data_IF_938001959346
#
_entry.id   IF_938001959346
#
_cell.length_a   1.000
_cell.length_b   1.000
_cell.length_c   1.000
_cell.angle_alpha   90.00
_cell.angle_beta   90.00
_cell.angle_gamma   90.00
#
_symmetry.space_group_name_H-M   'P 1'
#
loop_
_entity.id
_entity.type
_entity.pdbx_description
1 polymer ?
#
# COMPACT_ATOMS: atom_id res chain seq x y z
N UNK A 1 13.20 0.74 8.21
CA UNK A 1 12.95 2.07 7.88
C UNK A 1 12.77 2.89 9.03
N UNK A 2 12.64 3.95 9.15
CA UNK A 2 12.12 5.27 9.99
C UNK A 2 10.36 5.36 9.49
N UNK A 3 9.58 5.70 10.88
CA UNK A 3 8.37 6.47 10.57
C UNK A 3 8.20 7.62 10.79
N UNK A 4 7.61 8.08 9.79
CA UNK A 4 6.96 9.21 9.98
C UNK A 4 5.67 9.55 10.20
N UNK A 5 5.01 10.77 11.76
CA UNK A 5 3.90 10.73 12.21
C UNK A 5 3.66 11.87 11.42
N UNK A 6 2.24 12.28 11.17
CA UNK A 6 1.42 13.12 10.83
C UNK A 6 -0.34 13.03 11.97
N UNK A 7 -0.46 14.42 12.44
CA UNK A 7 -1.37 14.70 12.70
C UNK A 7 -2.45 15.02 12.10
N UNK A 8 -3.59 14.84 12.24
CA UNK A 8 -4.46 15.90 11.15
C UNK A 8 -5.92 15.72 12.19
N UNK A 9 -6.69 17.30 12.74
CA UNK A 9 -7.83 17.39 13.10
C UNK A 9 -8.72 16.83 11.74
N UNK A 10 -9.79 16.02 12.44
CA UNK A 10 -11.11 15.41 11.36
C UNK A 10 -12.37 15.95 12.11
N UNK A 11 -12.86 16.22 11.65
CA UNK A 11 -14.59 16.08 12.84
C UNK A 11 -15.58 14.70 13.39
N UNK A 12 -15.48 14.73 14.20
CA UNK A 12 -15.74 13.83 15.21
C UNK A 12 -17.04 13.23 14.36
N UNK A 13 -17.87 14.07 13.59
CA UNK A 13 -19.36 13.40 12.77
C UNK A 13 -18.77 12.05 11.73
N UNK A 14 -17.54 12.28 11.43
CA UNK A 14 -16.76 11.08 10.83
C UNK A 14 -16.84 9.40 11.27
N UNK A 15 -16.68 9.64 12.13
CA UNK A 15 -16.77 8.20 13.07
C UNK A 15 -18.51 7.88 13.32
N UNK A 16 -19.41 8.92 13.31
CA UNK A 16 -20.52 8.90 13.21
C UNK A 16 -20.99 7.88 11.47
N UNK A 17 -20.43 8.62 10.93
CA UNK A 17 -20.62 8.45 9.30
C UNK A 17 -19.76 7.07 8.83
N UNK A 18 -19.34 6.88 9.20
CA UNK A 18 -18.70 5.31 8.89
C UNK A 18 -18.40 4.54 9.98
N UNK A 19 -19.29 4.97 11.34
CA UNK A 19 -19.82 3.40 11.75
C UNK A 19 -18.43 3.34 12.62
N UNK A 20 -16.99 3.75 12.19
CA UNK A 20 -15.87 3.12 12.69
C UNK A 20 -15.94 3.67 14.17
N UNK A 21 -15.11 3.08 15.28
CA UNK A 21 -14.89 3.23 16.48
C UNK A 21 -13.55 3.80 16.46
N UNK A 22 -13.19 4.90 17.36
CA UNK A 22 -11.58 5.49 17.56
C UNK A 22 -10.46 5.28 16.84
N UNK A 23 -10.72 4.03 17.71
CA UNK A 23 -9.30 2.80 17.61
C UNK A 23 -9.13 2.16 16.34
N UNK A 24 -10.41 1.77 15.32
CA UNK A 24 -10.21 0.93 13.75
C UNK A 24 -9.91 2.80 13.04
N UNK A 25 -10.09 3.82 13.43
CA UNK A 25 -9.99 5.11 12.83
C UNK A 25 -8.40 4.90 11.84
N UNK A 26 -7.38 4.77 12.77
CA UNK A 26 -5.85 4.38 12.54
C UNK A 26 -5.18 3.88 11.04
N UNK A 27 -6.03 2.49 11.46
CA UNK A 27 -6.34 1.77 10.12
C UNK A 27 -7.02 1.42 9.26
N UNK A 28 -7.96 2.39 9.40
CA UNK A 28 -9.22 2.51 8.03
C UNK A 28 -8.14 3.59 7.40
N UNK A 29 -7.76 4.93 7.89
CA UNK A 29 -6.96 6.00 7.15
C UNK A 29 -5.73 5.37 6.70
N UNK A 30 -4.63 4.46 7.32
CA UNK A 30 -3.32 3.41 6.56
C UNK A 30 -4.31 2.42 5.40
N UNK A 31 -5.01 2.47 4.96
CA UNK A 31 -5.96 1.18 3.99
C UNK A 31 -5.95 2.47 2.68
N UNK A 32 -6.91 3.76 3.27
CA UNK A 32 -7.53 4.53 2.09
C UNK A 32 -6.36 5.18 2.03
N UNK A 33 -5.11 5.35 2.49
CA UNK A 33 -3.95 6.22 1.73
C UNK A 33 -3.10 5.03 0.90
N UNK A 34 -2.95 4.00 1.59
CA UNK A 34 -2.40 3.10 0.58
C UNK A 34 -3.27 2.97 -0.28
N UNK A 35 -4.45 2.34 -0.95
CA UNK A 35 -5.12 1.90 -1.87
C UNK A 35 -5.16 3.56 -3.04
N UNK A 36 -5.38 4.80 -2.46
CA UNK A 36 -5.00 5.39 -2.72
C UNK A 36 -3.98 5.92 -3.74
N UNK A 37 -3.20 6.14 -2.96
CA UNK A 37 -1.30 6.49 -3.63
C UNK A 37 -0.69 4.77 -4.39
N UNK A 38 -1.95 3.96 -4.04
CA UNK A 38 -0.97 2.69 -5.29
C UNK A 38 -1.83 2.45 -6.45
N UNK A 39 -3.05 3.43 -6.30
CA UNK A 39 -4.35 3.58 -7.71
C UNK A 39 -3.59 4.77 -8.61
N UNK A 40 -3.36 5.79 -7.71
CA UNK A 40 -2.87 6.85 -8.52
C UNK A 40 -1.02 6.39 -9.08
N UNK A 41 -0.36 5.52 -9.12
CA UNK A 41 0.45 4.76 -9.53
C UNK A 41 2.05 5.76 -8.50
N UNK A 42 1.35 5.87 -7.31
CA UNK A 42 2.46 6.76 -6.72
C UNK A 42 3.43 5.73 -5.70
N UNK A 43 2.74 4.39 -5.29
CA UNK A 43 3.31 3.56 -5.05
C UNK A 43 3.32 2.63 -5.33
N UNK A 44 4.18 1.10 -4.81
CA UNK A 44 4.61 0.11 -5.60
C UNK A 44 3.64 -0.70 -4.67
N UNK A 45 3.47 -1.94 -5.14
CA UNK A 45 2.43 -2.67 -4.29
C UNK A 45 2.97 -3.28 -3.08
N UNK A 46 4.16 -3.43 -2.75
CA UNK A 46 5.39 -3.13 -1.60
C UNK A 46 5.27 -2.20 -0.45
N UNK A 47 5.08 -1.14 -1.37
CA UNK A 47 5.29 0.13 -0.13
C UNK A 47 4.02 0.69 0.30
N UNK A 48 2.89 -0.04 -0.58
CA UNK A 48 1.48 0.08 0.00
C UNK A 48 1.08 -0.63 0.99
N UNK A 49 1.27 -1.96 0.75
CA UNK A 49 1.67 -3.13 2.00
C UNK A 49 2.48 -2.69 3.37
N UNK A 50 2.91 -1.95 3.15
CA UNK A 50 3.67 -1.41 4.37
C UNK A 50 3.05 -0.38 4.79
N UNK A 51 2.30 0.88 4.21
CA UNK A 51 1.53 1.80 4.23
C UNK A 51 0.14 1.17 4.94
N UNK A 52 -0.35 0.48 4.62
CA UNK A 52 -1.60 -0.23 5.65
C UNK A 52 -1.21 -1.49 6.44
N UNK A 53 0.10 -1.95 6.93
CA UNK A 53 0.54 -1.87 8.22
C UNK A 53 0.24 -3.60 7.79
N UNK A 54 0.36 -4.38 6.62
CA UNK A 54 -0.37 -5.34 5.98
C UNK A 54 1.38 -6.29 6.02
N UNK A 55 1.53 -7.25 6.14
CA UNK A 55 2.83 -8.09 6.21
C UNK A 55 3.09 -8.68 4.74
N UNK A 56 2.18 -9.23 3.99
CA UNK A 56 1.93 -9.60 2.61
C UNK A 56 2.03 -8.81 1.25
N UNK A 57 2.15 -8.84 0.11
CA UNK A 57 1.68 -8.41 -0.68
C UNK A 57 0.55 -8.68 -1.57
N UNK A 58 -0.33 -10.21 -0.85
CA UNK A 58 -0.97 -11.01 -1.35
C UNK A 58 -2.13 -9.82 0.03
N UNK A 59 -2.02 -10.04 1.44
CA UNK A 59 -2.99 -9.20 1.80
C UNK A 59 -3.35 -7.68 1.28
N UNK A 60 -1.88 -6.72 0.69
CA UNK A 60 -2.40 -6.00 -0.20
C UNK A 60 -3.38 -6.06 -1.38
N UNK A 61 -2.98 -7.15 -2.38
CA UNK A 61 -4.05 -7.56 -3.34
C UNK A 61 -5.31 -7.64 -2.65
N UNK A 62 -5.87 -8.10 -1.48
CA UNK A 62 -7.04 -8.50 -0.64
C UNK A 62 -8.06 -7.40 -0.63
N UNK A 63 -6.88 -6.33 -0.16
CA UNK A 63 -7.25 -4.87 -0.12
C UNK A 63 -7.79 -3.92 -0.99
N UNK A 64 -6.98 -4.06 -1.75
CA UNK A 64 -6.98 -3.16 -3.12
C UNK A 64 -8.72 -4.04 -3.86
N UNK A 65 -8.73 -5.44 -3.38
CA UNK A 65 -10.30 -5.90 -4.26
C UNK A 65 -11.53 -5.24 -3.23
N UNK A 66 -11.29 -5.59 -1.79
CA UNK A 66 -12.06 -5.19 -0.64
C UNK A 66 -12.73 -3.37 -1.45
N UNK A 67 -11.58 -2.52 -1.55
CA UNK A 67 -11.93 -0.99 -1.77
C UNK A 67 -12.50 -1.07 -3.50
N UNK A 68 -12.62 -1.79 -4.20
CA UNK A 68 -13.40 -1.93 -5.56
C UNK A 68 -12.18 -1.37 -6.82
N UNK A 69 -10.61 -1.64 -5.89
CA UNK A 69 -9.86 -1.30 -7.04
C UNK A 69 -9.53 -2.73 -7.69
N UNK A 70 -10.22 -2.79 -8.37
CA UNK A 70 -10.00 -4.26 -9.52
C UNK A 70 -8.97 -4.30 -10.52
N UNK A 71 -7.63 -5.09 -10.01
CA UNK A 71 -7.15 -5.06 -10.97
C UNK A 71 -7.03 -4.69 -12.28
N UNK A 72 -6.02 -3.70 -12.83
CA UNK A 72 -5.98 -3.59 -14.38
C UNK A 72 -4.50 -3.61 -14.14
N UNK A 73 -3.88 -5.10 -14.44
CA UNK A 73 -2.44 -5.33 -14.81
C UNK A 73 -1.92 -4.83 -16.10
N UNK A 74 -1.88 -3.17 -15.40
CA UNK A 74 -1.34 -2.17 -16.35
C UNK A 74 0.01 -2.14 -16.90
N UNK A 75 0.58 -2.69 -17.14
CA UNK A 75 2.56 -2.70 -17.76
C UNK A 75 3.31 -2.41 -16.55
N UNK A 76 3.16 -1.50 -15.74
CA UNK A 76 4.57 -1.26 -14.98
C UNK A 76 4.53 -2.53 -13.67
N UNK A 77 3.49 -3.37 -13.34
CA UNK A 77 4.16 -4.62 -12.72
C UNK A 77 4.72 -5.54 -13.64
N UNK A 78 5.34 -5.51 -15.21
CA UNK A 78 6.19 -6.29 -15.99
C UNK A 78 7.58 -6.02 -15.73
N UNK A 79 7.66 -4.60 -15.20
CA UNK A 79 9.55 -4.14 -15.52
C UNK A 79 9.79 -4.11 -13.99
N UNK A 80 9.07 -4.58 -12.65
CA UNK A 80 10.18 -4.64 -11.74
C UNK A 80 10.55 -5.82 -11.60
N UNK A 81 9.96 -7.14 -12.35
CA UNK A 81 10.44 -8.56 -12.42
C UNK A 81 11.62 -8.50 -12.93
N UNK A 82 12.04 -7.64 -14.08
CA UNK A 82 13.21 -7.94 -14.65
C UNK A 82 14.29 -7.42 -14.23
N UNK A 83 14.48 -6.37 -13.19
CA UNK A 83 15.25 -5.48 -12.50
C UNK A 83 16.00 -6.43 -11.39
N UNK A 84 15.53 -7.30 -10.87
CA UNK A 84 15.97 -8.38 -10.06
C UNK A 84 17.15 -9.34 -10.26
N UNK A 85 16.97 -10.03 -11.75
CA UNK A 85 17.89 -10.96 -11.68
C UNK A 85 19.18 -10.47 -12.90
N UNK A 86 19.43 -8.79 -12.53
CA UNK A 86 20.92 -8.40 -12.93
C UNK A 86 21.85 -8.19 -12.09
N UNK A 87 21.41 -8.11 -10.89
CA UNK A 87 22.14 -8.46 -9.19
C UNK A 87 22.82 -9.59 -9.22
N UNK A 88 22.71 -10.90 -9.62
CA UNK A 88 23.50 -12.00 -9.06
C UNK A 88 24.51 -12.69 -9.75
N UNK A 89 24.43 -11.97 -10.97
CA UNK A 89 25.49 -12.91 -12.20
C UNK A 89 26.65 -11.80 -12.12
N UNK A 90 27.61 -11.00 -11.41
CA UNK A 90 28.31 -10.00 -11.71
C UNK A 90 29.21 -9.53 -10.11
N UNK A 91 29.36 -11.34 -9.80
CA UNK A 91 30.46 -11.30 -8.47
C UNK A 91 30.99 -12.97 -8.56
N UNK A 92 31.11 -13.35 -9.47
CA UNK A 92 32.40 -14.42 -9.78
C UNK A 92 33.08 -14.09 -11.04
N UNK A 93 33.97 -12.95 -10.80
CA UNK A 93 34.85 -12.82 -11.80
C UNK A 93 35.95 -11.61 -11.53
N UNK A 94 37.04 -11.42 -10.80
CA UNK A 94 37.57 -10.34 -10.37
C UNK A 94 38.62 -11.15 -9.34
#
# INVERSE_FOLDING_TARGET
MGTITVTVAIPQSVLVATGLQQQELEGFIREVIAVELYRQGRLSLGKAAEVAGVATRYEMTALLAKHGVFWNYTAADAEADFATIETFDSNEGG
#
